data_IF_529437889580
#
_entry.id   IF_529437889580
#
_cell.length_a   1.000
_cell.length_b   1.000
_cell.length_c   1.000
_cell.angle_alpha   90.00
_cell.angle_beta   90.00
_cell.angle_gamma   90.00
#
_symmetry.space_group_name_H-M   'P 1'
#
loop_
_entity.id
_entity.type
_entity.pdbx_description
1 polymer ?
#
# COMPACT_ATOMS: atom_id res chain seq x y z
N UNK A 1 -32.90 0.53 -41.96
CA UNK A 1 -31.55 1.53 -41.68
C UNK A 1 -30.18 0.85 -40.98
N UNK A 2 -29.22 0.94 -41.90
CA UNK A 2 -27.86 0.26 -41.33
C UNK A 2 -27.25 1.69 -40.62
N UNK A 3 -25.74 1.24 -40.21
CA UNK A 3 -24.60 1.99 -39.39
C UNK A 3 -24.40 1.22 -38.04
N UNK A 4 -23.30 0.63 -37.77
CA UNK A 4 -22.06 0.59 -38.26
C UNK A 4 -21.12 1.45 -38.09
N UNK A 5 -19.80 0.95 -37.23
CA UNK A 5 -18.72 1.98 -37.21
C UNK A 5 -18.18 2.80 -36.26
N UNK A 6 -16.82 2.29 -35.49
CA UNK A 6 -15.89 1.89 -35.28
C UNK A 6 -15.31 1.67 -34.18
N UNK A 7 -14.44 0.71 -33.74
CA UNK A 7 -13.05 -0.29 -34.10
C UNK A 7 -12.01 1.06 -33.47
N UNK A 8 -11.14 0.65 -32.21
CA UNK A 8 -9.80 0.61 -32.25
C UNK A 8 -9.60 -0.49 -31.53
N UNK A 9 -8.68 -0.92 -32.04
CA UNK A 9 -8.05 -2.22 -31.95
C UNK A 9 -6.80 -1.94 -31.74
N UNK A 10 -5.64 -2.15 -31.35
CA UNK A 10 -4.99 -3.04 -30.84
C UNK A 10 -3.81 -3.27 -30.27
N UNK A 11 -3.21 -3.92 -28.66
CA UNK A 11 -1.87 -4.30 -28.85
C UNK A 11 -1.94 -5.58 -28.34
N UNK A 12 -1.57 -6.33 -28.51
CA UNK A 12 -1.35 -8.19 -27.85
C UNK A 12 0.16 -8.14 -27.72
N UNK A 13 0.21 -8.46 -26.35
CA UNK A 13 1.83 -9.10 -26.46
C UNK A 13 1.53 -10.60 -25.46
N UNK A 14 1.79 -11.46 -26.50
CA UNK A 14 1.56 -12.88 -26.32
C UNK A 14 3.09 -13.47 -25.94
N UNK A 15 2.70 -14.74 -24.98
CA UNK A 15 4.18 -14.86 -24.49
C UNK A 15 4.09 -16.76 -25.16
N UNK A 16 4.69 -16.54 -26.34
CA UNK A 16 4.26 -18.21 -26.59
C UNK A 16 6.61 -17.90 -26.81
N UNK A 17 6.93 -19.29 -26.31
CA UNK A 17 8.02 -19.65 -27.18
C UNK A 17 9.14 -19.86 -25.53
N UNK A 18 9.67 -20.64 -25.59
CA UNK A 18 9.93 -22.50 -26.06
C UNK A 18 10.64 -23.05 -24.79
N UNK A 19 10.74 -24.31 -25.36
CA UNK A 19 11.50 -25.30 -25.33
C UNK A 19 13.60 -25.03 -24.98
N UNK A 20 14.04 -25.52 -23.90
CA UNK A 20 15.51 -24.58 -24.28
C UNK A 20 16.04 -25.49 -23.09
N UNK A 21 16.59 -26.78 -23.22
CA UNK A 21 17.54 -27.76 -21.88
C UNK A 21 19.25 -27.13 -22.08
N UNK A 22 19.69 -27.16 -20.97
CA UNK A 22 20.76 -27.08 -21.06
C UNK A 22 21.61 -25.62 -21.00
N UNK A 23 22.99 -25.61 -20.11
CA UNK A 23 24.08 -24.59 -19.92
C UNK A 23 24.57 -24.48 -18.87
N UNK A 24 25.54 -24.60 -18.09
CA UNK A 24 26.47 -24.13 -17.21
C UNK A 24 27.55 -23.17 -17.54
N UNK A 25 27.33 -22.54 -16.36
CA UNK A 25 28.85 -21.40 -16.86
C UNK A 25 28.35 -19.58 -17.19
N UNK A 26 29.07 -18.71 -16.48
CA UNK A 26 29.64 -17.68 -16.57
C UNK A 26 29.54 -16.58 -16.06
N UNK A 27 30.52 -16.22 -15.31
CA UNK A 27 31.08 -14.89 -14.56
C UNK A 27 30.97 -13.98 -15.75
N UNK A 28 30.06 -12.82 -15.24
CA UNK A 28 30.47 -11.40 -16.17
C UNK A 28 29.57 -9.97 -15.08
N UNK A 29 30.23 -9.29 -15.03
CA UNK A 29 29.54 -8.09 -14.54
C UNK A 29 28.57 -6.96 -15.49
N UNK A 30 27.97 -6.37 -14.28
CA UNK A 30 27.53 -4.79 -14.27
C UNK A 30 26.44 -4.47 -15.38
N UNK A 31 25.61 -4.06 -15.48
CA UNK A 31 24.37 -3.21 -16.04
C UNK A 31 23.17 -3.06 -15.80
N UNK A 32 22.53 -2.13 -15.64
CA UNK A 32 21.20 -1.91 -15.83
C UNK A 32 20.22 -2.92 -14.39
N UNK A 33 20.57 -2.06 -13.03
CA UNK A 33 19.58 -2.37 -12.57
C UNK A 33 18.09 -1.89 -12.34
N UNK A 34 17.18 -1.78 -13.26
CA UNK A 34 15.78 -2.04 -13.59
C UNK A 34 15.04 -2.62 -14.18
N UNK A 35 13.81 -3.16 -13.79
CA UNK A 35 12.97 -3.82 -13.79
C UNK A 35 13.26 -5.30 -14.49
N UNK A 36 14.07 -6.32 -13.47
CA UNK A 36 14.56 -7.66 -13.54
C UNK A 36 14.38 -8.68 -12.16
N UNK A 37 13.62 -8.37 -11.24
CA UNK A 37 13.47 -8.57 -9.79
C UNK A 37 11.75 -9.24 -9.86
N UNK A 38 11.20 -9.23 -11.07
CA UNK A 38 9.93 -9.92 -10.83
C UNK A 38 10.03 -11.06 -11.90
N UNK A 39 10.76 -11.78 -12.46
CA UNK A 39 10.92 -13.12 -13.19
C UNK A 39 11.44 -14.31 -12.16
N UNK A 40 12.33 -14.54 -11.02
CA UNK A 40 12.18 -15.35 -10.18
C UNK A 40 11.22 -16.03 -9.56
N UNK A 41 10.30 -15.76 -9.41
CA UNK A 41 9.33 -16.39 -8.55
C UNK A 41 8.32 -17.87 -9.49
N UNK A 42 8.72 -18.77 -9.63
CA UNK A 42 7.75 -19.61 -10.72
C UNK A 42 6.51 -19.92 -9.38
N UNK A 43 5.62 -20.65 -9.76
CA UNK A 43 4.66 -20.61 -9.25
C UNK A 43 4.83 -22.43 -8.16
N UNK A 44 5.58 -21.78 -6.38
CA UNK A 44 5.53 -22.59 -5.40
C UNK A 44 6.64 -22.68 -5.01
N UNK A 45 7.02 -21.34 -4.70
CA UNK A 45 8.56 -20.82 -3.32
C UNK A 45 8.21 -19.96 -2.52
N UNK A 46 7.39 -20.01 -1.40
CA UNK A 46 7.34 -18.86 -0.42
C UNK A 46 8.81 -19.03 0.38
N UNK A 47 9.27 -17.59 -0.02
CA UNK A 47 10.67 -16.97 0.63
C UNK A 47 10.41 -16.10 1.71
N UNK A 48 10.48 -16.77 2.73
CA UNK A 48 10.57 -16.09 4.24
C UNK A 48 11.99 -15.48 4.22
N UNK A 49 12.70 -14.57 3.25
CA UNK A 49 13.58 -13.85 3.78
C UNK A 49 13.15 -12.62 3.96
N UNK A 50 14.12 -11.26 4.22
CA UNK A 50 14.19 -10.12 4.41
C UNK A 50 13.61 -9.48 3.08
N UNK A 51 13.51 -9.74 2.17
CA UNK A 51 13.04 -9.37 0.98
C UNK A 51 11.90 -9.20 0.88
N UNK A 52 10.70 -10.44 1.32
CA UNK A 52 9.46 -10.29 1.36
C UNK A 52 8.56 -9.50 1.97
N UNK A 53 9.30 -8.57 3.32
CA UNK A 53 8.33 -7.43 3.37
C UNK A 53 9.12 -6.10 2.66
N UNK A 54 10.02 -6.03 2.12
CA UNK A 54 10.60 -4.70 1.31
C UNK A 54 9.88 -4.46 0.11
N UNK A 55 9.05 -5.37 -0.41
CA UNK A 55 8.40 -5.60 -1.83
C UNK A 55 7.29 -4.38 -1.34
N UNK A 56 6.26 -5.23 -0.25
CA UNK A 56 5.27 -4.49 0.10
C UNK A 56 5.57 -2.97 0.08
N UNK A 57 6.32 -2.73 1.57
CA UNK A 57 6.66 -1.33 2.10
C UNK A 57 7.14 -0.40 0.10
N UNK A 58 7.81 -0.70 -0.18
CA UNK A 58 8.20 0.04 -1.31
C UNK A 58 7.31 0.31 -2.56
N UNK A 59 6.60 -1.11 -2.61
CA UNK A 59 5.27 -0.62 -3.09
C UNK A 59 3.98 0.64 -3.00
N UNK A 60 3.93 0.12 -1.16
CA UNK A 60 3.08 1.38 -0.19
C UNK A 60 3.60 2.87 -0.72
N UNK A 61 5.16 2.68 -0.22
CA UNK A 61 5.42 4.10 -0.46
C UNK A 61 5.92 4.60 -1.35
N UNK A 62 5.94 3.97 -2.97
CA UNK A 62 5.61 4.67 -4.30
C UNK A 62 3.87 5.29 -4.49
N UNK A 63 2.82 4.19 -3.83
CA UNK A 63 1.91 4.70 -3.72
C UNK A 63 1.15 5.98 -3.28
N UNK A 64 2.01 6.07 -2.11
CA UNK A 64 1.96 7.13 -0.98
C UNK A 64 2.21 8.64 -1.97
N UNK A 65 3.66 8.17 -2.69
CA UNK A 65 3.39 9.52 -3.37
C UNK A 65 3.13 9.72 -4.31
N UNK A 66 1.66 9.62 -4.55
CA UNK A 66 0.31 9.82 -5.34
C UNK A 66 -0.05 11.07 -5.44
N UNK A 67 -0.60 11.89 -6.26
CA UNK A 67 -1.19 12.79 -6.01
C UNK A 67 -2.73 12.78 -5.31
N UNK A 68 -2.90 11.45 -5.71
CA UNK A 68 -4.57 10.96 -5.22
C UNK A 68 -3.94 10.83 -3.36
N UNK A 69 -3.14 10.49 -3.42
CA UNK A 69 -3.09 9.87 -1.61
C UNK A 69 -3.04 10.88 -0.97
N UNK A 70 -2.41 12.63 -1.60
CA UNK A 70 -2.05 13.45 -1.10
C UNK A 70 -3.93 14.16 -0.15
N UNK A 71 -4.45 14.06 -1.28
CA UNK A 71 -6.10 14.42 -0.96
C UNK A 71 -6.80 13.33 -0.12
N UNK A 72 -6.44 12.33 0.38
CA UNK A 72 -7.17 10.78 1.12
C UNK A 72 -6.24 11.28 2.89
N UNK A 73 -5.08 11.74 2.62
CA UNK A 73 -4.47 11.95 3.56
C UNK A 73 -4.81 13.11 4.80
N UNK A 74 -4.96 14.23 3.67
CA UNK A 74 -5.41 15.40 4.35
C UNK A 74 -6.98 15.55 4.43
N UNK A 75 -7.57 14.82 3.78
CA UNK A 75 -8.91 14.07 4.66
C UNK A 75 -9.35 13.37 5.85
N UNK A 76 -8.42 12.31 6.02
CA UNK A 76 -7.66 11.55 7.21
C UNK A 76 -7.40 12.53 8.35
N UNK A 77 -7.06 13.08 8.28
CA UNK A 77 -5.79 14.31 9.54
C UNK A 77 -7.13 15.29 9.81
N UNK A 78 -7.90 15.89 8.55
CA UNK A 78 -9.00 16.40 8.76
C UNK A 78 -10.39 15.59 10.02
N UNK A 79 -10.01 14.48 9.63
CA UNK A 79 -11.45 13.41 10.18
C UNK A 79 -10.95 13.24 12.18
N UNK A 80 -9.42 13.08 12.00
CA UNK A 80 -8.58 12.46 13.54
C UNK A 80 -8.93 13.88 13.93
N UNK A 81 -8.36 15.22 13.40
CA UNK A 81 -8.57 16.31 14.04
C UNK A 81 -10.19 16.45 14.67
N UNK A 82 -11.49 16.77 14.29
CA UNK A 82 -12.30 16.58 14.33
C UNK A 82 -12.85 15.86 15.32
N UNK A 83 -12.30 14.53 15.46
CA UNK A 83 -13.19 13.54 16.31
C UNK A 83 -12.32 12.55 17.44
N UNK A 84 -10.98 13.15 17.46
CA UNK A 84 -9.68 13.13 18.22
C UNK A 84 -8.80 12.02 17.67
N UNK A 85 -7.59 12.23 17.84
CA UNK A 85 -6.44 11.12 17.25
C UNK A 85 -6.37 9.87 18.24
N UNK A 86 -7.01 9.74 19.21
CA UNK A 86 -6.40 9.08 20.06
C UNK A 86 -8.12 8.36 20.48
N UNK A 87 -9.38 8.79 19.38
CA UNK A 87 -10.79 8.23 19.59
C UNK A 87 -10.76 6.73 18.67
N UNK A 88 -11.27 5.70 19.65
CA UNK A 88 -10.97 4.40 18.64
C UNK A 88 -11.93 4.15 17.45
N UNK A 89 -13.31 5.41 17.31
CA UNK A 89 -14.01 4.99 16.78
C UNK A 89 -13.45 6.12 15.48
N UNK A 90 -13.00 6.93 15.67
CA UNK A 90 -12.47 7.84 14.75
C UNK A 90 -11.84 7.37 14.13
N UNK A 91 -10.00 6.60 14.49
CA UNK A 91 -9.24 5.78 13.78
C UNK A 91 -9.62 4.52 12.94
N UNK A 92 -11.13 3.80 13.50
CA UNK A 92 -11.17 3.04 12.31
C UNK A 92 -12.43 3.62 11.88
N UNK A 93 -13.13 4.57 11.58
CA UNK A 93 -13.53 4.90 10.28
C UNK A 93 -12.57 5.46 9.38
N UNK A 94 -11.46 6.33 9.75
CA UNK A 94 -10.13 6.84 9.02
C UNK A 94 -9.63 5.31 8.09
N UNK A 95 -9.65 3.99 8.65
CA UNK A 95 -8.70 2.90 8.14
C UNK A 95 -9.89 2.29 7.13
N UNK A 96 -11.35 2.02 7.64
CA UNK A 96 -12.38 1.73 6.81
C UNK A 96 -12.68 2.38 5.49
N UNK A 97 -12.56 3.92 5.64
CA UNK A 97 -12.21 4.98 4.72
C UNK A 97 -11.30 4.79 3.75
N UNK A 98 -10.52 4.34 4.37
CA UNK A 98 -9.12 4.83 3.24
C UNK A 98 -9.16 3.35 2.48
N UNK A 99 -9.66 2.45 3.13
CA UNK A 99 -9.29 0.68 2.64
C UNK A 99 -10.00 0.73 1.83
N UNK A 100 -11.51 1.03 1.54
CA UNK A 100 -12.36 1.34 0.34
C UNK A 100 -11.79 2.30 -0.78
N UNK A 101 -11.79 3.70 -0.10
CA UNK A 101 -11.44 4.87 -1.58
C UNK A 101 -9.45 3.88 -1.88
N UNK A 102 -9.45 2.93 -1.30
CA UNK A 102 -7.82 2.47 -2.24
C UNK A 102 -8.22 1.46 -3.24
N UNK A 103 -9.56 0.44 -2.47
CA UNK A 103 -9.78 -0.95 -3.39
C UNK A 103 -10.44 -0.58 -4.71
N UNK A 104 -11.20 1.24 -4.29
CA UNK A 104 -11.86 1.28 -5.69
C UNK A 104 -11.12 1.80 -6.50
N UNK A 105 -9.72 2.44 -6.15
CA UNK A 105 -8.79 3.06 -7.25
C UNK A 105 -7.60 1.89 -7.63
N UNK A 106 -8.07 0.90 -6.86
CA UNK A 106 -6.77 -0.25 -7.42
C UNK A 106 -7.42 -1.77 -7.32
N UNK A 107 -8.26 -1.46 -8.56
CA UNK A 107 -8.85 -3.05 -8.82
C UNK A 107 -7.94 -3.95 -9.06
N UNK A 108 -8.11 -4.82 -8.47
CA UNK A 108 -6.89 -6.20 -8.20
C UNK A 108 -6.02 -6.25 -7.93
N UNK A 109 -5.82 -4.83 -6.95
CA UNK A 109 -5.02 -5.19 -5.78
C UNK A 109 -4.90 -5.77 -4.70
N UNK A 110 -4.09 -7.11 -4.13
CA UNK A 110 -4.08 -7.66 -2.91
C UNK A 110 -5.04 -6.74 -1.59
N UNK A 111 -5.80 -7.93 -0.57
CA UNK A 111 -6.08 -7.28 -0.02
C UNK A 111 -4.58 -6.74 1.10
N UNK A 112 -3.81 -7.20 1.16
CA UNK A 112 -2.94 -6.77 2.03
C UNK A 112 -2.16 -5.62 0.99
N UNK A 113 -2.13 -5.30 -0.06
CA UNK A 113 -1.28 -3.62 -0.44
C UNK A 113 -2.36 -2.68 0.09
N UNK A 114 -3.17 -3.37 0.05
CA UNK A 114 -4.45 -2.20 0.33
C UNK A 114 -4.53 -2.03 1.75
N UNK A 115 -3.72 -2.91 2.87
CA UNK A 115 -4.21 -2.15 4.22
C UNK A 115 -2.78 -1.54 4.16
N UNK A 116 -1.81 -2.76 3.91
CA UNK A 116 -0.54 -1.65 3.96
C UNK A 116 -0.63 0.01 3.37
N UNK A 117 -1.22 -0.16 2.66
CA UNK A 117 -1.38 1.47 2.13
C UNK A 117 -1.98 2.36 3.21
N UNK A 118 -3.28 1.59 3.46
CA UNK A 118 -4.33 2.55 4.56
C UNK A 118 -3.45 2.59 5.84
N UNK A 119 -2.86 1.68 6.20
CA UNK A 119 -2.50 2.27 7.27
C UNK A 119 -0.91 3.23 7.09
N UNK A 120 -0.47 2.85 6.13
CA UNK A 120 0.39 4.08 5.97
C UNK A 120 0.16 5.45 5.67
N UNK A 121 -1.23 5.19 5.24
CA UNK A 121 -2.14 6.76 4.81
C UNK A 121 -2.41 7.44 6.28
N UNK A 122 -2.86 6.42 6.94
CA UNK A 122 -2.99 7.23 8.73
C UNK A 122 -1.87 7.53 9.11
N UNK A 123 -0.76 6.55 9.21
CA UNK A 123 0.26 6.83 9.83
C UNK A 123 0.62 8.78 9.32
N UNK A 124 0.66 8.51 8.20
CA UNK A 124 1.19 9.81 7.25
C UNK A 124 0.45 11.41 7.90
N UNK A 125 -1.15 10.96 7.97
CA UNK A 125 -2.19 12.11 9.00
C UNK A 125 -1.65 11.90 9.67
N UNK A 126 -1.25 11.19 10.73
CA UNK A 126 -0.90 11.40 12.41
C UNK A 126 0.48 12.40 12.65
N UNK A 127 1.52 11.95 11.03
CA UNK A 127 2.87 12.97 11.20
C UNK A 127 2.12 13.78 10.79
N UNK A 128 1.40 14.66 9.84
CA UNK A 128 0.47 15.44 9.29
C UNK A 128 0.11 16.50 10.70
N UNK A 129 -0.48 15.93 11.66
CA UNK A 129 -0.77 16.18 12.63
C UNK A 129 0.03 17.21 14.04
N UNK A 130 1.01 16.13 14.06
CA UNK A 130 2.49 16.26 14.49
C UNK A 130 3.30 17.36 14.09
N UNK A 131 3.16 17.49 12.60
CA UNK A 131 3.90 18.57 12.76
C UNK A 131 3.35 19.95 12.59
N UNK A 132 2.17 20.10 12.90
CA UNK A 132 0.99 21.44 12.85
C UNK A 132 1.24 21.17 14.29
N UNK A 133 1.66 20.15 15.26
CA UNK A 133 1.38 20.50 16.51
C UNK A 133 2.26 21.31 17.46
N UNK A 134 2.11 21.79 18.61
CA UNK A 134 3.14 22.08 20.10
C UNK A 134 3.04 20.97 20.64
N UNK A 135 4.14 20.21 20.94
CA UNK A 135 4.39 19.67 21.37
C UNK A 135 4.89 19.54 22.76
N UNK A 136 4.05 19.28 23.73
CA UNK A 136 4.31 19.34 25.40
C UNK A 136 5.02 18.06 25.80
N UNK A 137 5.41 17.30 27.21
CA UNK A 137 5.87 16.62 27.71
C UNK A 137 5.00 15.09 27.16
N UNK A 138 5.77 14.52 27.13
CA UNK A 138 5.47 13.21 26.49
C UNK A 138 4.64 11.98 27.59
N UNK A 139 3.95 11.73 27.76
CA UNK A 139 3.45 10.56 29.01
C UNK A 139 3.99 9.40 28.19
N UNK A 140 5.28 8.85 28.76
CA UNK A 140 5.56 7.42 28.01
C UNK A 140 4.84 6.08 28.81
N UNK A 141 4.13 6.33 30.41
CA UNK A 141 3.15 5.22 31.24
C UNK A 141 1.92 5.14 30.09
N UNK A 142 1.30 6.16 29.37
CA UNK A 142 0.62 5.84 28.97
C UNK A 142 0.79 5.03 27.43
N UNK A 143 1.61 4.92 26.90
CA UNK A 143 2.07 4.00 25.95
C UNK A 143 0.87 2.37 25.48
N UNK A 144 0.98 1.81 26.96
CA UNK A 144 0.16 1.01 26.72
C UNK A 144 -1.62 0.79 26.78
N UNK A 145 -1.55 2.14 27.10
CA UNK A 145 -3.20 2.34 27.07
C UNK A 145 -3.29 3.23 25.51
N UNK A 146 -2.64 3.61 25.02
CA UNK A 146 -2.57 4.20 23.58
C UNK A 146 -2.62 3.27 22.34
N UNK A 147 -1.93 2.18 22.82
CA UNK A 147 -1.51 0.80 22.20
C UNK A 147 -2.93 0.06 22.30
N UNK A 148 -3.61 0.10 23.30
CA UNK A 148 -5.39 -0.65 23.26
C UNK A 148 -5.79 0.45 22.23
N UNK A 149 -6.31 1.47 22.04
CA UNK A 149 -6.90 2.57 21.57
C UNK A 149 -6.48 1.76 20.20
N UNK A 150 -5.45 1.63 19.64
CA UNK A 150 -5.10 1.24 18.07
C UNK A 150 -5.33 0.03 18.19
N UNK A 151 -4.95 -1.40 19.01
CA UNK A 151 -5.96 -2.29 19.05
C UNK A 151 -7.39 -2.66 18.78
N UNK A 152 -7.91 -1.67 19.62
CA UNK A 152 -9.43 -1.47 19.67
C UNK A 152 -10.15 -0.66 18.23
N UNK A 153 -9.26 0.09 17.65
CA UNK A 153 -9.50 0.81 16.60
C UNK A 153 -9.53 -0.23 15.12
N UNK A 154 -8.38 -1.21 15.07
CA UNK A 154 -7.99 -1.78 14.21
C UNK A 154 -9.06 -2.92 14.17
N UNK A 155 -9.20 -3.87 15.20
CA UNK A 155 -10.47 -4.95 15.58
C UNK A 155 -12.74 -4.21 14.90
N UNK A 156 -12.30 -2.84 15.25
CA UNK A 156 -13.89 -2.26 15.04
C UNK A 156 -13.65 -1.71 13.38
N UNK A 157 -12.26 -1.37 12.83
CA UNK A 157 -12.47 -1.88 11.50
C UNK A 157 -13.10 -2.72 10.59
N UNK A 158 -12.33 -4.01 11.16
CA UNK A 158 -12.48 -5.15 10.59
C UNK A 158 -13.49 -6.39 11.40
N UNK A 159 -14.48 -5.74 12.20
CA UNK A 159 -14.89 -6.40 12.74
C UNK A 159 -16.36 -6.59 12.02
#
# INVERSE_FOLDING_TARGET
GAGQGGAAAAAAAAAAGGAGQGGYGGYGQQGGAGAAAAAASGPGQIYYGPQSVAAPAAAAASALAAPATSARISSHASALLSNGPTNPASISNVISNAVSQISSSNPGASACDVLVQALLELVTALLTIIGSSNIGSVNYDSSGQYAQVVTQSVQNAFA
#
